data_IF_447802926145
#
_entry.id   IF_447802926145
#
_cell.length_a   1.000
_cell.length_b   1.000
_cell.length_c   1.000
_cell.angle_alpha   90.00
_cell.angle_beta   90.00
_cell.angle_gamma   90.00
#
_symmetry.space_group_name_H-M   'P 1'
#
loop_
_entity.id
_entity.type
_entity.pdbx_description
1 polymer ?
#
# COMPACT_ATOMS: atom_id res chain seq x y z
N UNK A 1 -22.42 0.61 -9.02
CA UNK A 1 -22.30 1.97 -9.72
C UNK A 1 -21.57 2.65 -8.44
N UNK A 2 -21.72 3.40 -7.14
CA UNK A 2 -21.04 3.97 -6.18
C UNK A 2 -20.04 3.34 -5.86
N UNK A 3 -19.75 2.26 -5.63
CA UNK A 3 -18.67 1.06 -5.01
C UNK A 3 -17.56 1.23 -6.59
N UNK A 4 -17.95 1.11 -7.75
CA UNK A 4 -17.09 1.20 -8.94
C UNK A 4 -16.16 2.78 -8.98
N UNK A 5 -16.72 3.79 -8.40
CA UNK A 5 -16.53 4.91 -8.32
C UNK A 5 -15.15 5.31 -7.36
N UNK A 6 -15.59 4.27 -6.29
CA UNK A 6 -14.61 4.20 -5.07
C UNK A 6 -13.32 3.64 -5.49
N UNK A 7 -13.35 2.63 -6.19
CA UNK A 7 -12.31 1.94 -6.21
C UNK A 7 -11.26 1.97 -7.62
N UNK A 8 -12.38 3.06 -8.52
CA UNK A 8 -11.29 3.90 -9.22
C UNK A 8 -10.89 5.05 -8.88
N UNK A 9 -11.09 5.83 -7.62
CA UNK A 9 -10.84 6.70 -6.78
C UNK A 9 -9.55 6.09 -6.36
N UNK A 10 -9.56 4.49 -5.92
CA UNK A 10 -8.41 4.35 -4.94
C UNK A 10 -7.14 4.00 -5.99
N UNK A 11 -7.55 3.39 -6.68
CA UNK A 11 -6.31 3.37 -7.98
C UNK A 11 -5.70 4.30 -8.89
N UNK A 12 -6.71 5.57 -8.88
CA UNK A 12 -6.19 6.88 -9.76
C UNK A 12 -5.18 7.28 -8.30
N UNK A 13 -5.89 7.32 -7.27
CA UNK A 13 -4.49 8.13 -5.91
C UNK A 13 -3.93 7.60 -5.54
N UNK A 14 -3.89 5.93 -5.57
CA UNK A 14 -2.40 5.08 -4.98
C UNK A 14 -1.39 5.16 -6.34
N UNK A 15 -2.16 4.82 -7.77
CA UNK A 15 -1.00 5.50 -8.96
C UNK A 15 -0.46 6.47 -8.92
N UNK A 16 -0.80 7.75 -8.59
CA UNK A 16 -0.58 8.70 -8.75
C UNK A 16 -0.10 9.37 -7.45
N UNK A 17 -0.52 9.29 -6.46
CA UNK A 17 0.41 9.57 -4.83
C UNK A 17 0.99 8.66 -4.25
N UNK A 18 0.59 7.41 -4.36
CA UNK A 18 0.77 6.95 -3.52
C UNK A 18 0.09 6.26 -2.13
N UNK A 19 -0.56 7.58 -1.91
CA UNK A 19 -1.33 7.32 -0.66
C UNK A 19 -2.80 8.17 -1.01
N UNK A 20 -3.66 7.89 0.40
CA UNK A 20 -5.14 8.24 0.07
C UNK A 20 -5.83 9.25 1.60
N UNK A 21 -6.48 10.28 1.77
CA UNK A 21 -6.44 10.91 2.93
C UNK A 21 -7.96 10.91 3.26
N UNK A 22 -8.41 10.32 4.13
CA UNK A 22 -9.64 10.30 4.67
C UNK A 22 -10.19 10.99 5.78
N UNK A 23 -11.34 11.63 6.31
CA UNK A 23 -11.83 12.11 7.26
C UNK A 23 -11.99 11.09 8.18
N UNK A 24 -10.87 11.36 9.24
CA UNK A 24 -11.15 9.70 10.44
C UNK A 24 -12.59 9.42 10.75
N UNK A 25 -13.70 9.99 10.76
CA UNK A 25 -15.13 9.43 10.47
C UNK A 25 -15.46 8.65 9.85
N UNK A 26 -14.87 8.76 8.46
CA UNK A 26 -14.59 8.37 7.11
C UNK A 26 -14.09 6.66 7.28
N UNK A 27 -12.95 6.59 8.10
CA UNK A 27 -11.98 5.09 8.21
C UNK A 27 -12.25 4.19 8.85
N UNK A 28 -13.63 4.45 9.55
CA UNK A 28 -14.36 3.31 9.77
C UNK A 28 -15.11 2.45 8.61
N UNK A 29 -15.46 2.90 8.34
CA UNK A 29 -16.30 1.96 7.03
C UNK A 29 -15.52 2.37 5.85
N UNK A 30 -14.68 2.60 5.26
CA UNK A 30 -13.35 2.63 4.63
C UNK A 30 -12.78 0.87 4.81
N UNK A 31 -11.99 0.83 6.20
CA UNK A 31 -11.46 -0.32 6.63
C UNK A 31 -12.63 -1.44 6.17
N UNK A 32 -13.67 -1.63 6.88
CA UNK A 32 -14.76 -2.73 6.67
C UNK A 32 -14.90 -2.75 5.46
N UNK A 33 -15.15 -1.61 4.38
CA UNK A 33 -15.10 -2.24 3.07
C UNK A 33 -14.00 -2.58 2.42
N UNK A 34 -12.52 -2.36 2.97
CA UNK A 34 -11.50 -3.33 2.65
C UNK A 34 -11.57 -4.37 2.74
N UNK A 35 -12.14 -4.94 4.13
CA UNK A 35 -11.76 -6.37 4.83
C UNK A 35 -12.98 -6.71 3.96
N UNK A 36 -14.25 -6.12 3.62
CA UNK A 36 -15.41 -6.95 2.74
C UNK A 36 -14.63 -7.85 1.80
N UNK A 37 -13.76 -6.96 0.93
CA UNK A 37 -13.02 -7.47 -0.42
C UNK A 37 -11.87 -7.76 -0.41
N UNK A 38 -11.49 -8.44 0.87
CA UNK A 38 -9.83 -8.97 1.01
C UNK A 38 -8.82 -8.12 0.84
N UNK A 39 -8.90 -6.59 0.86
CA UNK A 39 -7.90 -5.52 0.54
C UNK A 39 -6.76 -4.72 1.70
N UNK A 40 -7.67 -5.16 2.55
CA UNK A 40 -7.08 -4.39 3.94
C UNK A 40 -5.46 -4.92 4.10
N UNK A 41 -5.16 -6.21 3.76
CA UNK A 41 -3.57 -6.20 4.05
C UNK A 41 -3.12 -5.58 2.93
N UNK A 42 -3.10 -5.09 2.21
CA UNK A 42 -2.26 -4.36 1.26
C UNK A 42 -2.10 -2.90 2.03
N UNK A 43 -3.03 -2.46 3.09
CA UNK A 43 -2.65 -1.18 3.13
C UNK A 43 -2.10 -1.04 4.98
N UNK A 44 -1.40 0.47 4.55
CA UNK A 44 -0.97 0.66 6.25
C UNK A 44 -2.26 1.81 6.80
N UNK A 45 -2.63 1.83 7.78
CA UNK A 45 -3.24 2.74 7.88
C UNK A 45 -2.80 3.81 9.36
N UNK A 46 -2.42 5.19 8.95
CA UNK A 46 -2.07 5.91 10.10
C UNK A 46 -2.97 6.79 10.55
N UNK A 47 -3.68 6.84 11.54
CA UNK A 47 -4.91 8.35 12.22
C UNK A 47 -4.42 8.95 12.47
N UNK A 48 -4.57 10.39 12.72
CA UNK A 48 -4.80 11.40 13.48
C UNK A 48 -6.02 12.16 14.00
N UNK A 49 -5.84 12.90 14.50
CA UNK A 49 -6.91 13.60 14.97
C UNK A 49 -8.42 13.79 14.38
N UNK A 50 -8.00 14.30 13.06
CA UNK A 50 -9.05 14.54 12.14
C UNK A 50 -8.86 13.97 10.68
N UNK A 51 -7.88 13.24 10.75
CA UNK A 51 -7.51 12.32 9.03
C UNK A 51 -6.78 11.37 9.40
N UNK A 52 -7.20 10.13 8.58
CA UNK A 52 -5.79 8.99 8.36
C UNK A 52 -5.46 8.91 7.04
N UNK A 53 -4.74 8.57 6.99
CA UNK A 53 -3.74 8.44 5.65
C UNK A 53 -3.62 6.61 5.41
N UNK A 54 -4.04 6.23 4.34
CA UNK A 54 -4.09 5.22 3.84
C UNK A 54 -3.24 5.00 3.10
N UNK A 55 -2.14 4.24 2.80
CA UNK A 55 -1.01 3.99 1.78
C UNK A 55 -0.82 2.20 1.97
N UNK A 56 0.24 2.05 0.56
CA UNK A 56 0.28 0.48 0.61
C UNK A 56 1.25 0.21 2.02
N UNK A 57 1.03 -0.80 2.10
CA UNK A 57 1.80 -1.56 3.09
C UNK A 57 3.08 -2.08 2.78
N UNK A 58 4.32 -1.67 2.71
CA UNK A 58 5.62 -1.33 2.35
C UNK A 58 6.09 -1.96 3.52
N UNK A 59 6.02 -2.42 4.63
CA UNK A 59 6.84 -3.18 5.70
C UNK A 59 7.54 -4.46 5.22
N UNK A 60 6.64 -5.59 4.55
CA UNK A 60 7.41 -6.83 4.26
C UNK A 60 8.40 -6.15 3.25
N UNK A 61 8.51 -5.23 2.25
CA UNK A 61 9.18 -5.23 1.06
C UNK A 61 10.61 -4.69 2.09
N UNK A 62 10.43 -3.80 3.36
CA UNK A 62 11.40 -3.40 4.09
C UNK A 62 12.43 -4.51 5.27
N UNK A 63 11.26 -5.30 5.74
CA UNK A 63 11.96 -6.77 5.96
C UNK A 63 12.92 -7.32 4.85
N UNK A 64 12.41 -7.79 4.20
CA UNK A 64 12.68 -8.53 2.93
C UNK A 64 13.94 -7.91 2.39
N UNK A 65 13.99 -6.33 1.81
CA UNK A 65 15.11 -5.74 1.12
C UNK A 65 16.13 -5.67 1.92
N UNK A 66 15.89 -5.35 3.54
CA UNK A 66 16.81 -5.18 4.89
C UNK A 66 17.82 -6.88 4.85
N UNK A 67 16.72 -8.07 4.90
CA UNK A 67 17.33 -9.37 4.99
C UNK A 67 18.78 -9.51 3.56
N UNK A 68 18.00 -9.03 2.52
CA UNK A 68 19.15 -9.68 1.33
C UNK A 68 19.79 -8.81 0.89
N UNK A 69 19.72 -7.48 1.31
CA UNK A 69 21.06 -6.10 0.61
C UNK A 69 21.95 -5.75 1.91
N UNK A 70 22.45 -7.10 2.08
CA UNK A 70 23.90 -6.85 2.68
C UNK A 70 25.13 -7.71 2.08
N UNK A 71 25.97 -6.65 2.20
CA UNK A 71 27.31 -7.19 1.86
C UNK A 71 28.08 -8.37 2.48
N UNK A 72 29.16 -9.12 2.25
CA UNK A 72 29.82 -9.89 3.01
C UNK A 72 30.07 -9.57 4.28
N UNK A 73 30.19 -8.63 4.34
CA UNK A 73 30.82 -7.94 5.53
C UNK A 73 29.75 -7.83 6.58
N UNK A 74 28.29 -7.91 6.18
CA UNK A 74 27.14 -8.09 7.02
C UNK A 74 26.33 -6.48 7.28
N UNK A 75 27.45 -5.65 6.45
CA UNK A 75 27.12 -4.28 6.28
C UNK A 75 25.91 -4.16 5.26
N UNK A 76 24.65 -3.24 5.37
CA UNK A 76 23.60 -2.84 4.39
C UNK A 76 24.46 -2.22 3.13
N UNK A 77 23.70 -3.11 2.14
CA UNK A 77 24.17 -2.00 0.83
C UNK A 77 22.64 -1.19 0.72
N UNK A 78 23.21 0.06 0.55
CA UNK A 78 22.10 1.41 0.59
C UNK A 78 21.54 1.06 -0.81
N UNK A 79 22.93 0.78 -1.64
CA UNK A 79 22.18 0.95 -3.88
C UNK A 79 20.94 -0.25 -2.99
N UNK A 80 21.66 -1.31 -2.94
CA UNK A 80 20.44 -2.81 -3.22
C UNK A 80 19.36 -2.45 -2.47
N UNK A 81 19.55 -1.91 -1.06
CA UNK A 81 17.68 -1.74 -0.38
C UNK A 81 16.95 -0.80 -1.25
N UNK A 82 17.73 0.73 -1.85
CA UNK A 82 16.64 1.27 -2.58
C UNK A 82 16.25 0.51 -3.78
N UNK A 83 17.05 -0.32 -4.42
CA UNK A 83 16.33 -0.38 -5.99
C UNK A 83 14.97 -1.62 -5.38
N UNK A 84 15.60 -2.54 -4.66
CA UNK A 84 14.83 -3.61 -3.63
C UNK A 84 13.57 -3.18 -3.42
N UNK A 85 13.50 -1.97 -2.59
CA UNK A 85 12.52 -1.36 -2.01
C UNK A 85 11.62 -0.79 -3.30
N UNK A 86 12.15 -0.26 -4.31
CA UNK A 86 11.05 0.02 -5.43
C UNK A 86 10.88 -1.01 -6.40
N UNK A 87 11.45 -1.98 -6.53
CA UNK A 87 11.01 -3.45 -7.46
C UNK A 87 9.89 -4.11 -6.38
N UNK A 88 9.94 -3.98 -4.91
CA UNK A 88 8.83 -4.62 -4.25
C UNK A 88 7.47 -3.33 -4.15
N UNK A 89 7.84 -2.28 -4.00
CA UNK A 89 6.54 -1.51 -3.77
C UNK A 89 5.99 -1.42 -5.46
N UNK A 90 6.73 -1.30 -6.36
CA UNK A 90 5.86 -2.07 -7.57
C UNK A 90 5.29 -2.98 -7.55
N UNK A 91 5.95 -4.40 -7.16
CA UNK A 91 5.24 -5.01 -7.64
C UNK A 91 4.02 -5.87 -6.99
N UNK A 92 3.78 -4.86 -5.08
CA UNK A 92 2.77 -5.17 -4.43
C UNK A 92 1.70 -4.22 -5.22
N UNK A 93 2.34 -2.86 -5.93
CA UNK A 93 0.59 -1.94 -6.46
C UNK A 93 0.30 -2.50 -7.64
N UNK A 94 0.88 -3.25 -8.55
CA UNK A 94 0.44 -3.80 -9.34
C UNK A 94 -0.24 -5.58 -9.09
N UNK A 95 -0.31 -5.67 -7.82
CA UNK A 95 -0.85 -6.83 -7.47
C UNK A 95 -2.57 -6.64 -6.81
N UNK A 96 -2.20 -5.47 -6.07
CA UNK A 96 -3.27 -4.58 -5.55
C UNK A 96 -4.43 -4.07 -6.82
N UNK A 97 -3.39 -3.74 -7.95
CA UNK A 97 -4.47 -2.57 -9.01
C UNK A 97 -5.18 -4.18 -9.59
N UNK A 98 -4.46 -5.16 -9.78
CA UNK A 98 -4.92 -6.66 -10.44
C UNK A 98 -5.55 -6.97 -9.45
N UNK A 99 -6.07 -7.34 -8.53
CA UNK A 99 -6.47 -7.62 -7.66
C UNK A 99 -7.94 -6.60 -7.70
N UNK A 100 -7.75 -5.28 -7.71
CA UNK A 100 -8.91 -4.37 -7.50
C UNK A 100 -9.84 -4.63 -9.43
N UNK A 101 -9.34 -4.84 -10.25
CA UNK A 101 -9.58 -4.99 -11.61
C UNK A 101 -10.12 -6.16 -11.95
N UNK A 102 -10.15 -7.32 -10.86
CA UNK A 102 -10.76 -8.77 -10.80
C UNK A 102 -12.24 -8.16 -10.13
N UNK A 103 -12.39 -7.25 -9.52
CA UNK A 103 -13.96 -7.14 -8.56
C UNK A 103 -14.56 -6.80 -9.61
N UNK A 104 -14.35 -6.22 -10.81
CA UNK A 104 -15.23 -5.75 -11.78
C UNK A 104 -14.93 -6.95 -12.97
#
# INVERSE_FOLDING_TARGET
MERQKVMRIVEEALLQYGFIILPVESVGAFIDYLRSINLLHFFRISKSERYAIVELNTLPCEYECDSQCHNHNGYRDENCYISCLYGCREERLHALISKIKSLY
#
